data_IF_854544664565
#
_entry.id   IF_854544664565
#
_cell.length_a   1.000
_cell.length_b   1.000
_cell.length_c   1.000
_cell.angle_alpha   90.00
_cell.angle_beta   90.00
_cell.angle_gamma   90.00
#
_symmetry.space_group_name_H-M   'P 1'
#
loop_
_entity.id
_entity.type
_entity.pdbx_description
1 polymer ?
#
# COMPACT_ATOMS: atom_id res chain seq x y z
N UNK A 1 6.90 -10.10 25.01
CA UNK A 1 6.85 -9.79 23.45
C UNK A 1 7.10 -8.13 22.89
N UNK A 2 8.23 -8.23 21.80
CA UNK A 2 8.86 -6.85 21.10
C UNK A 2 8.32 -6.05 20.60
N UNK A 3 7.43 -5.09 20.54
CA UNK A 3 6.80 -4.59 19.34
C UNK A 3 7.82 -3.93 18.25
N UNK A 4 7.53 -4.58 17.06
CA UNK A 4 8.33 -3.79 15.87
C UNK A 4 7.90 -2.44 15.62
N UNK A 5 8.46 -1.75 15.68
CA UNK A 5 7.88 -0.57 15.00
C UNK A 5 8.82 -0.11 14.03
N UNK A 6 8.07 0.25 12.66
CA UNK A 6 8.66 0.55 11.54
C UNK A 6 8.83 1.89 11.07
N UNK A 7 9.94 3.00 10.88
CA UNK A 7 10.12 3.85 10.26
C UNK A 7 10.30 4.35 9.17
N UNK A 8 9.79 4.81 8.22
CA UNK A 8 10.68 5.28 7.08
C UNK A 8 11.27 6.75 7.38
N UNK A 9 12.42 6.36 7.26
CA UNK A 9 13.53 7.38 7.49
C UNK A 9 13.90 8.14 5.85
N UNK A 10 13.25 9.38 5.56
CA UNK A 10 13.30 10.18 4.50
C UNK A 10 14.11 11.25 4.64
N UNK A 11 15.31 11.87 3.66
CA UNK A 11 16.33 12.88 4.14
C UNK A 11 16.51 12.93 5.42
N UNK A 12 16.64 11.97 6.25
CA UNK A 12 16.67 12.18 8.04
C UNK A 12 15.82 12.40 8.57
N UNK A 13 14.73 13.03 8.10
CA UNK A 13 13.25 12.93 8.69
C UNK A 13 12.03 11.75 8.77
N UNK A 14 12.60 11.43 10.33
CA UNK A 14 11.67 9.60 10.53
C UNK A 14 10.19 10.24 10.22
N UNK A 15 9.91 9.61 9.31
CA UNK A 15 7.94 9.50 9.27
C UNK A 15 7.42 8.11 9.51
N UNK A 16 6.83 8.23 9.81
CA UNK A 16 5.79 6.66 10.31
C UNK A 16 5.42 5.92 9.36
N UNK A 17 5.43 5.05 9.05
CA UNK A 17 4.65 4.32 8.52
C UNK A 17 2.92 3.96 8.62
N UNK A 18 2.91 3.88 9.90
CA UNK A 18 1.65 3.73 10.43
C UNK A 18 1.74 4.40 11.79
N UNK A 19 1.35 6.01 12.10
CA UNK A 19 1.09 6.55 13.45
C UNK A 19 0.22 7.49 12.75
N UNK A 20 -1.41 6.41 12.66
CA UNK A 20 -2.49 7.63 13.44
C UNK A 20 -2.65 7.85 14.51
N UNK A 21 -1.61 8.86 14.72
CA UNK A 21 -2.13 9.27 16.38
C UNK A 21 -3.76 9.88 16.14
N UNK A 22 -4.71 9.47 16.36
CA UNK A 22 -6.51 9.57 16.52
C UNK A 22 -6.88 9.66 17.98
N UNK A 23 -5.84 8.85 18.63
CA UNK A 23 -6.19 8.59 20.21
C UNK A 23 -5.40 8.84 20.91
N UNK A 24 -4.97 10.01 21.86
CA UNK A 24 -3.78 10.01 22.51
C UNK A 24 -3.59 8.79 23.84
N UNK A 25 -4.46 7.85 24.08
CA UNK A 25 -4.40 7.12 25.16
C UNK A 25 -4.33 5.48 24.87
N UNK A 26 -3.78 5.24 23.77
CA UNK A 26 -2.98 3.63 23.65
C UNK A 26 -1.44 4.02 23.50
N UNK A 27 -1.39 3.11 23.82
CA UNK A 27 0.43 2.74 23.99
C UNK A 27 0.58 2.37 22.37
N UNK A 28 1.29 3.59 21.36
CA UNK A 28 2.04 2.76 19.89
C UNK A 28 2.78 1.48 20.06
N UNK A 29 3.08 0.97 20.93
CA UNK A 29 3.83 -0.32 20.73
C UNK A 29 2.86 -1.82 22.11
N UNK A 30 1.51 -1.81 21.48
CA UNK A 30 0.77 -2.17 21.98
C UNK A 30 0.25 -2.65 20.99
N UNK A 31 0.15 -1.73 19.77
CA UNK A 31 -1.27 -1.59 18.41
C UNK A 31 0.01 -2.03 17.41
N UNK A 32 1.86 -2.45 17.30
CA UNK A 32 1.94 -3.25 16.34
C UNK A 32 2.11 -4.29 16.75
N UNK A 33 1.41 -5.07 15.93
CA UNK A 33 2.01 -6.14 16.14
C UNK A 33 3.31 -6.81 15.20
N UNK A 34 3.67 -5.93 14.49
CA UNK A 34 4.72 -6.10 13.87
C UNK A 34 5.04 -7.67 13.00
N UNK A 35 3.82 -8.19 12.59
CA UNK A 35 4.11 -9.47 12.53
C UNK A 35 4.18 -9.53 10.57
N UNK A 36 4.38 -10.72 10.11
CA UNK A 36 4.21 -10.86 8.47
C UNK A 36 5.03 -9.35 7.83
N UNK A 37 5.77 -9.12 8.56
CA UNK A 37 6.80 -7.80 7.28
C UNK A 37 7.05 -8.41 6.52
N UNK A 38 6.90 -7.69 5.01
CA UNK A 38 7.31 -8.11 3.49
C UNK A 38 7.73 -7.39 2.91
N UNK A 39 9.05 -6.74 2.09
CA UNK A 39 8.73 -6.00 1.55
C UNK A 39 9.97 -6.55 0.21
N UNK A 40 8.51 -5.84 -1.09
CA UNK A 40 9.39 -5.72 -2.01
C UNK A 40 9.99 -5.27 -3.28
N UNK A 41 10.32 -4.64 -3.75
CA UNK A 41 10.93 -3.90 -5.02
C UNK A 41 9.85 -4.48 -6.33
N UNK A 42 9.43 -4.07 -6.70
CA UNK A 42 8.25 -4.11 -8.01
C UNK A 42 8.98 -3.29 -9.25
N UNK A 43 8.70 -3.42 -10.56
CA UNK A 43 8.96 -3.05 -11.53
C UNK A 43 10.73 -2.84 -12.67
N UNK A 44 11.05 -2.17 -13.69
CA UNK A 44 11.87 -2.74 -14.48
C UNK A 44 12.41 -1.23 -14.96
N UNK A 45 11.71 0.12 -15.00
CA UNK A 45 12.60 0.90 -15.14
C UNK A 45 12.22 1.89 -14.01
N UNK A 46 11.17 2.43 -13.19
CA UNK A 46 10.45 2.98 -12.51
C UNK A 46 10.52 1.94 -11.14
N UNK A 47 11.43 1.62 -10.41
CA UNK A 47 11.15 0.68 -9.38
C UNK A 47 9.88 1.52 -8.03
N UNK A 48 9.50 0.44 -7.46
CA UNK A 48 8.42 0.48 -6.45
C UNK A 48 8.80 -0.47 -5.42
N UNK A 49 8.70 0.11 -4.34
CA UNK A 49 8.49 -0.55 -3.06
C UNK A 49 7.40 0.00 -2.30
N UNK A 50 6.60 -1.89 -2.34
CA UNK A 50 5.71 -2.37 -1.79
C UNK A 50 6.43 -2.91 -0.45
N UNK A 51 5.39 -2.27 0.57
CA UNK A 51 5.64 -2.73 1.99
C UNK A 51 4.18 -3.72 2.52
N UNK A 52 4.25 -4.59 3.26
CA UNK A 52 2.83 -5.22 3.51
C UNK A 52 3.51 -5.74 5.08
N UNK A 53 2.17 -5.48 5.74
CA UNK A 53 2.16 -6.55 7.36
C UNK A 53 1.60 -5.83 8.09
N UNK A 54 1.39 -6.88 8.98
CA UNK A 54 0.46 -6.59 10.21
C UNK A 54 1.26 -4.91 10.67
N UNK A 55 0.34 -4.06 10.96
CA UNK A 55 1.39 -3.12 11.69
C UNK A 55 0.25 -2.35 12.61
N UNK A 56 -1.25 -2.65 12.61
CA UNK A 56 -2.25 -2.22 13.41
C UNK A 56 -3.82 -3.09 13.01
N UNK A 57 -4.32 -3.47 13.61
CA UNK A 57 -5.92 -4.20 14.14
C UNK A 57 -5.71 -5.19 12.99
N UNK A 58 -6.54 -6.01 13.16
CA UNK A 58 -7.15 -7.18 12.78
C UNK A 58 -7.18 -7.70 10.59
N UNK A 59 -6.16 -6.51 10.18
CA UNK A 59 -6.06 -6.53 8.81
C UNK A 59 -4.63 -6.05 7.84
N UNK A 60 -4.55 -6.90 7.22
CA UNK A 60 -2.64 -6.80 6.48
C UNK A 60 -3.00 -4.87 6.13
N UNK A 61 -2.16 -4.63 6.74
CA UNK A 61 -1.87 -3.07 6.33
C UNK A 61 -0.75 -3.46 4.19
N UNK A 62 -0.72 -2.09 4.09
CA UNK A 62 0.43 -2.14 2.81
C UNK A 62 0.94 -0.57 2.49
N UNK A 63 2.15 -0.43 2.10
CA UNK A 63 2.61 0.97 1.84
C UNK A 63 3.48 0.78 0.37
N UNK A 64 2.50 1.75 -0.23
CA UNK A 64 2.92 1.49 -1.97
C UNK A 64 4.20 2.76 -2.07
N UNK A 65 5.25 2.96 -2.54
CA UNK A 65 6.14 4.18 -2.47
C UNK A 65 6.91 3.84 -3.83
N UNK A 66 6.95 5.07 -4.57
CA UNK A 66 7.00 5.19 -5.57
C UNK A 66 7.98 6.56 -5.98
N UNK A 67 9.38 6.42 -6.43
CA UNK A 67 9.70 8.03 -6.45
C UNK A 67 9.51 8.49 -8.26
N UNK A 68 8.62 9.34 -8.20
CA UNK A 68 7.88 10.21 -9.66
C UNK A 68 9.16 10.60 -9.83
N UNK A 69 9.81 10.20 -10.83
CA UNK A 69 10.63 10.63 -11.61
C UNK A 69 10.57 12.36 -12.17
N UNK A 70 9.54 12.14 -13.21
CA UNK A 70 8.85 13.72 -13.97
C UNK A 70 8.98 14.62 -12.82
N UNK A 71 8.18 14.58 -11.68
CA UNK A 71 8.11 15.44 -10.81
C UNK A 71 9.30 15.42 -9.51
N UNK A 72 10.38 14.51 -9.45
CA UNK A 72 10.97 14.89 -8.17
C UNK A 72 10.56 14.59 -6.68
N UNK A 73 10.08 13.74 -6.48
CA UNK A 73 8.98 13.30 -5.56
C UNK A 73 8.76 11.96 -4.86
N UNK A 74 8.43 11.97 -4.11
CA UNK A 74 7.68 10.56 -3.10
C UNK A 74 6.36 10.69 -3.83
N UNK A 75 6.03 9.49 -4.19
CA UNK A 75 4.53 9.27 -4.05
C UNK A 75 4.34 7.97 -3.18
N UNK A 76 3.15 7.75 -2.17
CA UNK A 76 2.84 7.33 -1.36
C UNK A 76 1.78 7.04 -1.21
N UNK A 77 0.99 5.44 -0.97
CA UNK A 77 -0.11 5.24 -0.96
C UNK A 77 -0.23 4.08 0.18
N UNK A 78 -1.07 4.30 1.25
CA UNK A 78 -1.29 2.97 2.60
C UNK A 78 -3.10 2.77 1.89
N UNK A 79 -2.53 1.26 2.28
CA UNK A 79 -3.85 0.68 2.16
C UNK A 79 -3.84 -0.27 3.47
N UNK A 80 -5.14 -0.94 3.74
CA UNK A 80 -5.36 -1.76 4.91
C UNK A 80 -6.48 -2.73 4.27
N UNK A 81 -5.79 -3.98 4.48
CA UNK A 81 -7.13 -4.57 3.80
C UNK A 81 -6.59 -6.43 4.06
N UNK A 82 -8.06 -7.46 3.91
CA UNK A 82 -8.26 -8.80 4.22
C UNK A 82 -6.80 -9.27 3.55
N UNK A 83 -6.38 -9.33 2.42
CA UNK A 83 -5.48 -9.87 1.82
C UNK A 83 -4.17 -8.62 1.29
N UNK A 84 -3.06 -9.32 1.02
CA UNK A 84 -2.20 -8.56 0.46
C UNK A 84 -2.49 -8.19 -0.96
N UNK A 85 -1.68 -6.87 -1.54
CA UNK A 85 -1.44 -6.54 -3.01
C UNK A 85 -1.10 -7.57 -3.97
N UNK A 86 -1.54 -8.27 -5.09
CA UNK A 86 -1.59 -8.75 -5.98
C UNK A 86 -0.62 -8.16 -7.45
N UNK A 87 -1.63 -7.20 -7.66
CA UNK A 87 -1.05 -6.30 -8.94
C UNK A 87 -0.88 -5.03 -8.76
N UNK A 88 0.79 -4.52 -9.12
CA UNK A 88 0.98 -2.82 -9.55
C UNK A 88 1.07 -2.81 -11.04
N UNK A 89 0.00 -1.70 -11.21
CA UNK A 89 0.01 -0.91 -12.51
C UNK A 89 0.77 0.91 -12.48
N UNK A 90 1.88 0.66 -13.14
CA UNK A 90 2.55 1.90 -13.14
C UNK A 90 2.46 2.35 -14.53
N UNK A 91 2.39 3.64 -14.69
CA UNK A 91 2.27 4.74 -15.74
C UNK A 91 2.13 6.12 -15.40
N UNK A 92 2.37 6.83 -16.56
CA UNK A 92 2.84 8.19 -16.37
C UNK A 92 2.00 9.45 -15.45
N UNK A 93 0.51 8.56 -15.20
CA UNK A 93 -0.17 9.76 -14.77
C UNK A 93 -0.35 9.01 -13.58
N UNK A 94 0.65 7.95 -12.73
CA UNK A 94 0.39 7.78 -11.38
C UNK A 94 0.58 6.22 -11.62
N UNK A 95 -0.22 5.32 -10.06
CA UNK A 95 -0.29 4.14 -10.41
C UNK A 95 -1.53 3.65 -9.86
N UNK A 96 -1.88 2.26 -9.76
CA UNK A 96 -2.78 1.35 -9.14
C UNK A 96 -2.16 0.20 -8.53
N UNK A 97 -3.06 -0.27 -7.48
CA UNK A 97 -2.51 -1.51 -6.64
C UNK A 97 -3.93 -2.62 -6.79
N UNK A 98 -4.21 -3.43 -6.71
CA UNK A 98 -5.04 -4.19 -7.15
C UNK A 98 -4.91 -5.45 -5.99
N UNK A 99 -5.75 -5.33 -4.85
CA UNK A 99 -5.79 -6.34 -4.37
C UNK A 99 -7.03 -7.68 -3.93
N UNK A 100 -6.73 -8.70 -4.24
CA UNK A 100 -7.72 -9.69 -4.41
C UNK A 100 -8.83 -9.19 -2.91
N UNK A 101 -10.23 -9.57 -3.73
CA UNK A 101 -11.05 -9.60 -2.28
C UNK A 101 -12.40 -11.26 -2.46
N UNK A 102 -11.59 -11.88 -2.01
CA UNK A 102 -12.25 -13.35 -2.10
C UNK A 102 -12.76 -13.45 -1.30
N UNK A 103 -13.57 -12.66 -0.19
CA UNK A 103 -14.97 -12.93 0.87
C UNK A 103 -15.43 -12.09 0.74
N UNK A 104 -15.11 -11.11 -0.66
CA UNK A 104 -16.77 -10.06 -0.73
C UNK A 104 -17.26 -9.52 0.68
N UNK A 105 -16.35 -9.32 1.31
CA UNK A 105 -16.88 -8.51 2.45
C UNK A 105 -17.60 -7.06 2.47
N UNK A 106 -16.73 -6.27 1.67
CA UNK A 106 -16.73 -4.87 1.63
C UNK A 106 -17.79 -4.50 0.38
N UNK A 107 -17.61 -5.14 -1.12
CA UNK A 107 -17.61 -4.90 -2.05
C UNK A 107 -18.57 -6.28 -2.47
N UNK A 108 -19.40 -6.42 -3.51
CA UNK A 108 -19.36 -8.05 -3.94
C UNK A 108 -18.80 -7.87 -5.27
N UNK A 109 -17.85 -7.35 -5.47
CA UNK A 109 -16.51 -7.81 -6.59
C UNK A 109 -15.07 -8.16 -6.38
N UNK A 110 -14.82 -9.04 -7.34
CA UNK A 110 -13.54 -9.83 -7.03
C UNK A 110 -12.33 -9.08 -6.51
N UNK A 111 -12.02 -7.77 -6.51
CA UNK A 111 -11.16 -6.74 -6.52
C UNK A 111 -11.69 -5.63 -6.16
N UNK A 112 -10.33 -5.20 -5.59
CA UNK A 112 -10.40 -3.31 -4.65
C UNK A 112 -9.75 -3.22 -5.52
N UNK A 113 -9.38 -1.78 -6.48
CA UNK A 113 -8.46 -1.43 -7.09
C UNK A 113 -8.44 0.13 -6.95
N UNK A 114 -7.11 0.08 -6.00
CA UNK A 114 -6.61 1.72 -5.79
C UNK A 114 -6.14 2.57 -6.67
N UNK A 115 -6.28 3.57 -6.62
CA UNK A 115 -5.56 4.67 -7.70
C UNK A 115 -4.67 5.72 -7.14
N UNK A 116 -3.43 5.70 -7.20
CA UNK A 116 -2.77 7.06 -7.05
C UNK A 116 -3.08 7.70 -8.44
N UNK A 117 -3.29 9.01 -7.77
CA UNK A 117 -3.20 10.16 -9.16
C UNK A 117 -1.92 10.78 -8.89
N UNK A 118 -1.11 11.12 -10.01
CA UNK A 118 0.13 11.63 -9.59
C UNK A 118 -0.02 13.17 -9.89
N UNK A 119 -1.50 13.29 -10.80
CA UNK A 119 -1.58 14.72 -11.37
C UNK A 119 -2.56 15.77 -10.08
N UNK A 120 -2.87 15.05 -8.97
CA UNK A 120 -3.11 15.87 -7.88
C UNK A 120 -2.20 16.48 -6.70
N UNK A 121 -0.60 16.19 -7.30
CA UNK A 121 -0.02 17.23 -6.25
C UNK A 121 0.33 16.58 -4.99
N UNK A 122 -0.45 15.46 -4.50
CA UNK A 122 0.14 15.00 -3.51
C UNK A 122 1.60 13.96 -3.22
N UNK A 123 2.48 14.34 -2.77
CA UNK A 123 3.22 13.40 -2.24
C UNK A 123 2.45 12.34 -1.04
N UNK A 124 1.67 12.50 -1.16
CA UNK A 124 0.78 11.17 0.36
C UNK A 124 -0.65 11.00 -0.26
N UNK A 125 -1.24 10.22 -0.81
CA UNK A 125 -2.51 9.94 -0.56
C UNK A 125 -3.15 9.04 0.23
N UNK A 126 -4.16 9.73 1.37
CA UNK A 126 -4.37 8.89 2.61
C UNK A 126 -5.70 7.84 1.92
N UNK A 127 -5.86 6.87 2.46
CA UNK A 127 -6.83 6.14 2.63
C UNK A 127 -7.99 6.55 2.00
N UNK A 128 -8.45 7.60 2.35
CA UNK A 128 -9.48 8.68 2.99
C UNK A 128 -10.17 9.55 2.09
N UNK A 129 -9.20 10.15 1.10
CA UNK A 129 -9.86 11.00 -0.33
C UNK A 129 -10.48 9.94 -1.01
N UNK A 130 -9.94 9.06 -1.62
CA UNK A 130 -10.63 8.55 -2.67
C UNK A 130 -10.32 7.23 -2.30
N UNK A 131 -11.81 6.14 -1.92
CA UNK A 131 -11.33 4.79 -1.13
C UNK A 131 -11.69 4.04 -2.55
N UNK A 132 -11.44 2.45 -2.51
CA UNK A 132 -11.33 1.55 -3.58
C UNK A 132 -12.16 1.45 -4.29
N UNK A 133 -12.06 1.22 -5.90
CA UNK A 133 -13.40 0.55 -6.41
C UNK A 133 -13.62 -0.83 -6.91
N UNK A 134 -14.24 -1.53 -6.22
CA UNK A 134 -14.52 -2.39 -6.60
C UNK A 134 -14.76 -2.66 -7.83
N UNK A 135 -13.56 -4.14 -8.59
CA UNK A 135 -13.79 -4.85 -9.94
C UNK A 135 -13.98 -6.24 -10.14
N UNK A 136 -14.88 -6.19 -11.06
CA UNK A 136 -14.78 -8.40 -10.91
C UNK A 136 -13.55 -8.65 -12.11
N UNK A 137 -13.00 -7.52 -12.94
CA UNK A 137 -11.52 -8.26 -13.67
C UNK A 137 -10.54 -7.28 -13.32
N UNK A 138 -9.84 -7.62 -13.90
CA UNK A 138 -8.45 -6.69 -13.37
C UNK A 138 -8.59 -5.70 -14.78
N UNK A 139 -7.83 -4.68 -14.24
CA UNK A 139 -7.76 -3.21 -14.93
C UNK A 139 -7.41 -3.39 -15.90
N UNK A 140 -7.95 -3.08 -17.59
CA UNK A 140 -7.19 -2.76 -18.86
C UNK A 140 -6.92 -1.62 -18.94
N UNK A 141 -5.44 -0.73 -18.64
CA UNK A 141 -5.07 0.40 -18.42
C UNK A 141 -3.96 0.17 -19.53
N UNK A 142 -4.34 1.03 -20.88
CA UNK A 142 -3.15 1.47 -21.56
C UNK A 142 -2.33 2.48 -21.26
N UNK A 143 -1.08 1.93 -21.61
CA UNK A 143 0.26 2.79 -21.28
C UNK A 143 0.60 2.54 -19.86
N UNK A 144 -0.23 1.25 -18.84
CA UNK A 144 0.63 1.19 -17.71
C UNK A 144 1.20 -0.56 -18.02
N UNK A 145 2.36 -0.42 -16.80
CA UNK A 145 2.98 -2.02 -17.14
C UNK A 145 2.36 -2.31 -15.76
N UNK A 146 2.21 -3.87 -16.22
CA UNK A 146 0.86 -4.60 -15.43
C UNK A 146 2.03 -5.25 -14.70
N UNK A 147 2.09 -4.82 -13.33
CA UNK A 147 3.57 -6.13 -12.85
C UNK A 147 2.33 -6.81 -11.78
N UNK A 148 2.79 -8.16 -11.73
CA UNK A 148 2.45 -8.96 -10.93
C UNK A 148 3.56 -9.22 -9.50
N UNK A 149 2.39 -8.67 -8.11
CA UNK A 149 3.76 -8.55 -7.46
C UNK A 149 3.87 -10.35 -6.66
N UNK A 150 4.80 -10.51 -6.17
CA UNK A 150 5.31 -12.09 -5.85
C UNK A 150 4.15 -12.44 -4.80
N UNK A 151 3.17 -13.26 -4.74
CA UNK A 151 2.46 -13.54 -3.06
C UNK A 151 3.29 -14.44 -2.32
N UNK A 152 3.96 -14.30 -1.17
CA UNK A 152 4.20 -14.86 -0.19
C UNK A 152 2.87 -15.56 0.59
N UNK A 153 2.41 -16.79 1.11
CA UNK A 153 2.06 -17.52 1.81
C UNK A 153 2.80 -17.29 3.65
N UNK A 154 2.15 -16.73 4.50
CA UNK A 154 2.51 -16.97 5.72
C UNK A 154 3.16 -18.57 5.62
N UNK A 155 4.61 -18.02 5.77
CA UNK A 155 4.93 -19.91 6.30
C UNK A 155 4.43 -19.78 7.76
N UNK A 156 3.91 -21.20 7.92
CA UNK A 156 3.66 -21.97 9.03
C UNK A 156 4.21 -21.72 10.50
#
# INVERSE_FOLDING_TARGET
MGSAVYHLVLEGKAEYLYDEREEPEDDPAERSRGSFVEAQCAGHGEQVLVLTGEFHSNFLQSVVLRYNQAWGTWERLNIAERDAPEWLYLGPGGFYVVVPNPGRNETPERYLVYRFDSSKGAAYQAYLSEGPQGSDTLPALPGYDAIRLKPRRPQP
#
